data_IF_440190498670
#
_entry.id   IF_440190498670
#
_cell.length_a   1.000
_cell.length_b   1.000
_cell.length_c   1.000
_cell.angle_alpha   90.00
_cell.angle_beta   90.00
_cell.angle_gamma   90.00
#
_symmetry.space_group_name_H-M   'P 1'
#
loop_
_entity.id
_entity.type
_entity.pdbx_description
1 polymer ?
#
# COMPACT_ATOMS: atom_id res chain seq x y z
N UNK A 1 -2.41 32.47 -3.42
CA UNK A 1 -0.86 31.79 -3.29
C UNK A 1 -0.68 31.35 -4.45
N UNK A 2 0.88 31.84 -4.62
CA UNK A 2 1.20 31.57 -5.89
C UNK A 2 1.34 29.52 -6.35
N UNK A 3 0.91 29.23 -7.38
CA UNK A 3 0.49 28.25 -7.44
C UNK A 3 2.03 27.08 -7.78
N UNK A 4 2.36 27.44 -8.20
CA UNK A 4 3.79 27.04 -8.34
C UNK A 4 4.74 26.53 -7.15
N UNK A 5 5.34 27.75 -6.32
CA UNK A 5 5.68 27.35 -5.26
C UNK A 5 4.90 26.68 -4.57
N UNK A 6 3.05 26.39 -4.08
CA UNK A 6 2.84 25.80 -3.35
C UNK A 6 3.05 24.15 -3.91
N UNK A 7 3.06 23.79 -4.86
CA UNK A 7 3.63 22.86 -5.79
C UNK A 7 5.05 22.65 -5.71
N UNK A 8 5.71 23.03 -5.31
CA UNK A 8 6.95 23.24 -5.24
C UNK A 8 6.78 22.73 -3.66
N UNK A 9 6.54 23.19 -2.96
CA UNK A 9 6.93 22.79 -1.92
C UNK A 9 6.05 21.63 -0.96
N UNK A 10 4.89 21.20 -1.73
CA UNK A 10 4.40 19.73 -1.32
C UNK A 10 5.52 18.80 -1.95
N UNK A 11 5.81 19.31 -3.28
CA UNK A 11 6.46 18.02 -4.05
C UNK A 11 8.22 18.06 -3.14
N UNK A 12 8.78 18.99 -2.54
CA UNK A 12 10.23 18.71 -1.66
C UNK A 12 9.52 17.77 -0.76
N UNK A 13 8.59 17.90 -0.13
CA UNK A 13 8.84 16.95 1.13
C UNK A 13 8.66 15.56 0.76
N UNK A 14 7.43 15.28 0.01
CA UNK A 14 7.13 13.95 -0.50
C UNK A 14 8.61 13.31 -1.18
N UNK A 15 9.47 13.85 -1.90
CA UNK A 15 10.67 14.08 -2.62
C UNK A 15 11.69 13.76 -1.85
N UNK A 16 11.45 14.11 -0.61
CA UNK A 16 12.58 14.29 0.33
C UNK A 16 11.91 12.80 0.90
N UNK A 17 11.03 12.44 1.35
CA UNK A 17 10.58 11.16 2.21
C UNK A 17 11.12 10.02 1.37
N UNK A 18 11.10 10.15 -0.45
CA UNK A 18 10.96 8.77 -1.14
C UNK A 18 12.48 8.82 -0.99
N UNK A 19 13.42 9.94 -0.98
CA UNK A 19 14.69 9.61 -1.13
C UNK A 19 15.29 8.40 0.07
N UNK A 20 14.71 9.20 1.01
CA UNK A 20 15.32 8.39 2.79
C UNK A 20 14.51 7.34 2.33
N UNK A 21 13.31 6.68 2.18
CA UNK A 21 12.66 5.26 1.89
C UNK A 21 14.03 4.70 0.67
N UNK A 22 14.09 4.85 -0.54
CA UNK A 22 15.25 4.38 -0.96
C UNK A 22 16.33 4.36 -0.82
N UNK A 23 17.05 4.88 0.06
CA UNK A 23 18.29 4.48 0.55
C UNK A 23 18.16 3.56 1.48
N UNK A 24 17.13 3.94 2.74
CA UNK A 24 16.88 2.20 3.44
C UNK A 24 16.69 1.18 3.30
N UNK A 25 15.91 0.91 1.55
CA UNK A 25 15.67 -0.30 0.98
C UNK A 25 17.16 -0.69 0.30
N UNK A 26 17.65 0.34 0.10
CA UNK A 26 18.87 0.05 -1.09
C UNK A 26 19.94 -0.67 -0.13
N UNK A 27 20.14 0.05 1.28
CA UNK A 27 21.30 -0.35 2.74
C UNK A 27 20.81 -1.35 3.10
N UNK A 28 19.52 -2.11 2.66
CA UNK A 28 18.87 -3.46 2.94
C UNK A 28 18.91 -4.52 1.91
N UNK A 29 19.26 -4.25 0.82
CA UNK A 29 19.72 -4.96 -0.53
C UNK A 29 18.82 -5.41 -1.33
N UNK A 30 17.64 -4.41 -1.09
CA UNK A 30 16.26 -4.36 -2.11
C UNK A 30 16.84 -3.88 -3.57
N UNK A 31 15.88 -4.81 -4.39
CA UNK A 31 16.27 -4.09 -5.47
C UNK A 31 14.50 -3.41 -5.81
N UNK A 32 15.07 -2.16 -6.62
CA UNK A 32 13.30 -1.10 -6.75
C UNK A 32 13.68 -0.85 -8.48
N UNK A 33 12.32 -0.62 -8.71
CA UNK A 33 11.80 0.88 -9.52
C UNK A 33 11.37 2.16 -8.78
N UNK A 34 11.60 3.09 -9.16
CA UNK A 34 10.36 4.48 -8.88
C UNK A 34 10.86 5.16 -10.13
N UNK A 35 9.11 5.58 -10.01
CA UNK A 35 8.42 6.57 -10.96
C UNK A 35 7.58 7.53 -10.04
N UNK A 36 6.54 8.46 -11.04
CA UNK A 36 5.66 9.38 -10.82
C UNK A 36 4.17 8.56 -11.61
N UNK A 37 3.26 8.52 -10.15
CA UNK A 37 1.99 7.89 -11.55
C UNK A 37 0.74 8.84 -10.67
N UNK A 38 -0.22 9.54 -11.68
CA UNK A 38 -1.25 9.40 -11.29
C UNK A 38 -2.69 8.88 -11.12
N UNK A 39 -3.90 9.18 -10.87
CA UNK A 39 -4.61 8.70 -11.10
C UNK A 39 -5.24 7.62 -10.24
N UNK A 40 -4.05 8.23 -8.70
CA UNK A 40 -4.79 7.34 -7.70
C UNK A 40 -6.18 7.94 -6.97
N UNK A 41 -7.08 7.00 -6.84
CA UNK A 41 -8.43 7.13 -6.40
C UNK A 41 -8.28 7.43 -4.83
N UNK A 42 -8.78 8.08 -3.84
CA UNK A 42 -8.23 8.38 -2.58
C UNK A 42 -9.55 8.57 -1.63
N UNK A 43 -10.51 8.38 -0.91
CA UNK A 43 -11.17 8.50 0.09
C UNK A 43 -11.13 9.58 1.02
N UNK A 44 -12.15 10.55 0.58
CA UNK A 44 -12.26 11.90 1.47
C UNK A 44 -13.50 12.35 1.89
N UNK A 45 -14.06 11.86 3.30
CA UNK A 45 -14.84 12.35 3.52
C UNK A 45 -16.21 11.76 3.30
N UNK A 46 -16.06 10.46 3.22
CA UNK A 46 -16.57 9.21 2.29
C UNK A 46 -16.74 9.60 0.69
N UNK A 47 -16.38 10.85 0.30
CA UNK A 47 -16.34 10.55 -1.08
C UNK A 47 -15.01 10.03 -1.54
N UNK A 48 -15.00 9.27 -3.05
CA UNK A 48 -14.03 9.08 -3.51
C UNK A 48 -13.43 10.11 -4.71
N UNK A 49 -12.03 10.58 -4.53
CA UNK A 49 -11.74 11.17 -5.51
C UNK A 49 -10.54 11.06 -6.28
N UNK A 50 -10.33 10.99 -7.42
CA UNK A 50 -9.82 10.54 -8.27
C UNK A 50 -8.18 12.01 -7.92
N UNK A 51 -6.88 11.72 -7.89
CA UNK A 51 -5.98 12.50 -7.67
C UNK A 51 -5.51 12.60 -9.58
N UNK A 52 -5.77 13.74 -10.10
CA UNK A 52 -4.86 13.90 -10.96
C UNK A 52 -3.46 14.36 -11.12
N UNK A 53 -3.25 14.39 -9.77
CA UNK A 53 -1.25 14.89 -9.95
C UNK A 53 -0.59 13.45 -9.55
N UNK A 54 0.90 13.52 -10.13
CA UNK A 54 1.60 12.07 -9.98
C UNK A 54 2.13 11.97 -8.66
N UNK A 55 1.97 11.55 -7.96
CA UNK A 55 2.78 10.61 -6.86
C UNK A 55 4.04 10.27 -6.84
N UNK A 56 5.04 9.84 -6.26
CA UNK A 56 6.23 9.12 -6.52
C UNK A 56 5.99 7.35 -6.05
N UNK A 57 6.25 6.55 -6.76
CA UNK A 57 5.63 5.40 -6.52
C UNK A 57 7.12 4.39 -6.02
N UNK A 58 7.78 3.66 -5.47
CA UNK A 58 8.97 2.73 -5.07
C UNK A 58 7.79 1.57 -5.37
N UNK A 59 8.27 0.48 -6.46
CA UNK A 59 8.32 -0.69 -6.89
C UNK A 59 9.52 -1.45 -6.19
N UNK A 60 8.56 -2.51 -5.28
CA UNK A 60 9.84 -3.28 -4.65
C UNK A 60 9.54 -4.32 -5.60
N UNK A 61 10.69 -5.45 -6.02
CA UNK A 61 10.42 -6.60 -7.09
C UNK A 61 10.03 -7.76 -6.28
N UNK A 62 9.00 -7.89 -6.59
CA UNK A 62 8.32 -9.39 -6.05
C UNK A 62 7.91 -9.02 -4.25
N UNK A 63 7.61 -7.95 -3.83
CA UNK A 63 7.49 -7.20 -2.60
C UNK A 63 5.93 -6.59 -2.50
N UNK A 64 5.63 -5.47 -3.54
CA UNK A 64 4.55 -4.52 -3.78
C UNK A 64 5.10 -3.17 -3.89
N UNK A 65 4.10 -2.41 -3.81
CA UNK A 65 4.10 -0.73 -4.28
C UNK A 65 4.40 0.19 -3.34
N UNK A 66 5.45 0.69 -2.97
CA UNK A 66 4.98 1.76 -1.81
C UNK A 66 5.09 3.30 -2.55
N UNK A 67 3.70 4.30 -2.58
CA UNK A 67 3.67 5.36 -3.22
C UNK A 67 3.67 6.41 -1.64
N UNK A 68 4.35 7.29 -2.01
CA UNK A 68 4.23 9.06 -1.09
C UNK A 68 3.39 9.55 -1.50
N UNK A 69 2.20 9.32 -1.27
CA UNK A 69 1.29 10.44 -1.24
C UNK A 69 1.15 12.05 -0.42
N UNK A 70 0.83 13.37 -0.79
CA UNK A 70 0.96 14.32 -0.10
C UNK A 70 0.14 14.45 1.47
N UNK A 71 -0.48 13.33 1.95
CA UNK A 71 -1.31 13.26 2.87
C UNK A 71 -0.77 11.47 3.81
N UNK A 72 -0.26 10.62 3.24
CA UNK A 72 -0.11 9.65 3.72
C UNK A 72 0.84 8.74 2.79
N UNK A 73 1.42 7.90 3.16
CA UNK A 73 1.98 6.56 2.72
C UNK A 73 1.17 5.14 2.50
N UNK A 74 1.35 4.60 1.32
CA UNK A 74 0.56 3.65 1.37
C UNK A 74 1.68 2.31 0.73
N UNK A 75 1.52 1.14 1.24
CA UNK A 75 2.10 0.21 0.58
C UNK A 75 1.01 -0.92 -0.06
N UNK A 76 1.20 -1.12 -0.86
CA UNK A 76 0.10 -2.24 -1.54
C UNK A 76 1.02 -3.61 -2.32
N UNK A 77 0.26 -4.88 -2.10
CA UNK A 77 0.53 -5.68 -2.45
C UNK A 77 -0.60 -6.88 -3.36
N UNK A 78 -0.44 -7.10 -4.58
CA UNK A 78 -1.35 -8.07 -5.19
C UNK A 78 -1.30 -9.33 -5.09
N UNK A 79 -2.02 -10.33 -4.93
CA UNK A 79 -2.06 -11.39 -4.36
C UNK A 79 -2.75 -12.39 -5.05
N UNK A 80 -2.73 -13.20 -5.53
CA UNK A 80 -3.40 -14.31 -6.19
C UNK A 80 -4.99 -14.43 -5.09
N UNK A 81 -6.48 -14.73 -5.40
CA UNK A 81 -7.55 -15.53 -4.77
C UNK A 81 -7.27 -16.37 -4.06
N UNK A 82 -6.61 -17.45 -4.49
CA UNK A 82 -5.89 -18.42 -3.66
C UNK A 82 -4.79 -18.26 -2.42
N UNK A 83 -4.26 -17.06 -2.52
CA UNK A 83 -3.12 -17.01 -1.94
C UNK A 83 -3.79 -16.14 -0.84
N UNK A 84 -4.63 -15.32 -1.15
CA UNK A 84 -5.58 -14.64 -0.38
C UNK A 84 -6.42 -15.53 0.98
N UNK A 85 -6.78 -16.25 0.07
CA UNK A 85 -7.64 -17.34 1.28
C UNK A 85 -6.91 -18.30 2.06
N UNK A 86 -5.65 -18.61 1.70
CA UNK A 86 -4.55 -19.28 2.74
C UNK A 86 -4.22 -18.18 3.94
N UNK A 87 -4.41 -16.63 3.46
CA UNK A 87 -3.32 -15.81 4.25
C UNK A 87 -4.17 -15.61 5.89
N UNK A 88 -3.27 -15.36 6.67
CA UNK A 88 -3.64 -15.31 8.40
C UNK A 88 -4.19 -13.52 8.71
N UNK A 89 -4.82 -13.14 8.10
CA UNK A 89 -4.93 -11.74 8.12
C UNK A 89 -5.21 -11.19 9.79
N UNK A 90 -5.39 -12.13 10.30
CA UNK A 90 -5.27 -11.39 12.20
C UNK A 90 -3.73 -10.96 12.26
N UNK A 91 -2.65 -11.83 11.70
CA UNK A 91 -1.41 -11.64 11.53
C UNK A 91 -1.09 -9.72 11.26
N UNK A 92 -1.82 -9.45 10.41
CA UNK A 92 -1.47 -8.25 9.65
C UNK A 92 -2.46 -6.89 10.88
N UNK A 93 -3.05 -7.33 11.99
CA UNK A 93 -3.79 -6.42 13.04
C UNK A 93 -3.33 -5.46 13.59
N UNK A 94 -2.20 -5.79 14.17
CA UNK A 94 -1.21 -4.73 14.17
C UNK A 94 -0.75 -3.17 13.41
N UNK A 95 -1.31 -3.65 11.83
CA UNK A 95 -1.12 -2.31 10.86
C UNK A 95 -2.61 -1.69 10.56
N UNK A 96 -2.43 -0.71 9.86
CA UNK A 96 -3.82 0.21 9.40
C UNK A 96 -3.77 -0.63 7.70
N UNK A 97 -4.46 -1.55 7.52
CA UNK A 97 -4.70 -1.92 6.60
C UNK A 97 -5.76 -1.84 5.62
N UNK A 98 -6.42 -2.27 4.16
CA UNK A 98 -7.51 -2.30 3.33
C UNK A 98 -7.38 -3.94 2.32
N UNK A 99 -8.64 -4.23 2.36
CA UNK A 99 -8.45 -5.36 1.71
C UNK A 99 -9.58 -5.30 0.78
N UNK A 100 -9.30 -5.13 -0.61
CA UNK A 100 -10.56 -4.60 -1.95
C UNK A 100 -9.83 -5.72 -3.07
N UNK A 101 -11.24 -5.56 -3.87
CA UNK A 101 -10.60 -6.69 -5.40
C UNK A 101 -10.13 -5.40 -6.40
N UNK A 102 -9.08 -6.51 -7.30
CA UNK A 102 -7.86 -5.56 -8.30
C UNK A 102 -8.86 -5.19 -9.58
N UNK A 103 -10.22 -6.19 -9.91
CA UNK A 103 -10.51 -6.06 -11.01
C UNK A 103 -11.72 -5.00 -10.74
N UNK A 104 -12.75 -5.14 -9.23
CA UNK A 104 -13.20 -3.86 -8.75
C UNK A 104 -13.25 -3.33 -7.28
N UNK A 105 -12.41 -2.59 -7.51
CA UNK A 105 -11.59 -1.55 -6.47
C UNK A 105 -12.56 -0.96 -5.88
N UNK A 106 -13.95 -1.24 -6.00
CA UNK A 106 -14.52 -0.21 -5.03
C UNK A 106 -15.29 -1.39 -4.21
N UNK A 107 -15.15 -2.27 -4.12
CA UNK A 107 -15.53 -3.64 -3.52
C UNK A 107 -14.71 -3.82 -2.46
N UNK A 108 -14.85 -3.98 -0.99
CA UNK A 108 -13.84 -3.89 0.21
C UNK A 108 -14.54 -4.78 0.48
N UNK A 109 -13.22 -5.58 0.49
CA UNK A 109 -13.54 -7.24 1.58
C UNK A 109 -13.43 -6.69 3.24
N UNK A 110 -12.36 -5.61 2.97
CA UNK A 110 -12.47 -4.89 4.78
C UNK A 110 -11.33 -3.58 4.78
N UNK A 111 -11.90 -2.93 5.64
CA UNK A 111 -11.45 -1.77 6.05
C UNK A 111 -12.10 -1.53 7.30
N UNK A 112 -11.41 -0.92 8.34
CA UNK A 112 -11.84 -0.29 9.43
C UNK A 112 -13.45 -0.37 10.14
N UNK A 113 -14.04 -0.48 8.94
CA UNK A 113 -15.38 -0.31 9.59
C UNK A 113 -16.03 -2.00 9.24
N UNK A 114 -15.42 -2.49 8.68
CA UNK A 114 -15.67 -4.26 8.77
C UNK A 114 -15.34 -5.01 9.60
N UNK A 115 -15.98 -5.69 9.49
CA UNK A 115 -15.28 -7.75 10.36
C UNK A 115 -14.37 -8.09 9.56
N UNK A 116 -13.03 -8.15 10.51
CA UNK A 116 -11.95 -9.13 9.80
C UNK A 116 -12.19 -10.27 9.58
N UNK A 117 -12.97 -10.73 10.15
CA UNK A 117 -13.49 -12.12 10.21
C UNK A 117 -14.20 -12.71 8.72
N UNK A 118 -14.92 -11.32 8.22
CA UNK A 118 -15.48 -11.74 6.81
C UNK A 118 -14.70 -11.79 5.83
N UNK A 119 -13.54 -11.41 5.51
CA UNK A 119 -12.31 -11.62 4.68
C UNK A 119 -12.62 -12.14 3.33
N UNK A 120 -12.45 -13.44 3.88
CA UNK A 120 -12.56 -14.64 3.22
C UNK A 120 -14.00 -15.29 2.95
N UNK A 121 -15.00 -14.70 3.33
CA UNK A 121 -16.15 -15.23 2.99
C UNK A 121 -16.51 -14.35 2.10
N UNK A 122 -16.20 -12.90 1.94
CA UNK A 122 -16.40 -11.92 0.96
C UNK A 122 -15.81 -12.10 -0.41
N UNK A 123 -14.33 -12.71 -0.21
CA UNK A 123 -13.65 -12.64 -1.05
C UNK A 123 -14.41 -14.03 -2.20
N UNK A 124 -14.56 -15.08 -1.10
CA UNK A 124 -15.19 -16.50 -1.48
C UNK A 124 -16.61 -16.16 -2.57
N UNK A 125 -16.92 -15.00 -2.25
CA UNK A 125 -18.63 -14.64 -3.09
C UNK A 125 -18.38 -14.03 -3.95
N UNK A 126 -17.17 -13.19 -4.28
CA UNK A 126 -16.28 -12.11 -5.57
C UNK A 126 -15.88 -13.32 -6.73
N UNK A 127 -16.17 -12.68 -7.43
CA UNK A 127 -15.50 -13.00 -8.73
C UNK A 127 -14.34 -12.40 -9.30
N UNK A 128 -13.23 -11.70 -8.31
CA UNK A 128 -12.59 -11.56 -8.71
C UNK A 128 -11.02 -12.39 -8.44
N UNK A 129 -10.26 -12.15 -9.36
CA UNK A 129 -9.09 -13.12 -9.58
C UNK A 129 -7.87 -13.08 -8.87
N UNK A 130 -7.91 -11.26 -8.62
CA UNK A 130 -6.52 -10.78 -7.94
C UNK A 130 -7.07 -10.02 -6.59
N UNK A 131 -6.63 -9.91 -5.62
CA UNK A 131 -7.14 -8.94 -4.18
C UNK A 131 -5.96 -8.37 -3.93
N UNK A 132 -6.27 -6.83 -3.72
CA UNK A 132 -5.50 -5.77 -3.10
C UNK A 132 -5.22 -6.21 -1.79
N UNK A 133 -3.97 -5.82 -1.04
CA UNK A 133 -4.12 -5.32 0.58
C UNK A 133 -3.22 -3.93 0.41
N UNK A 134 -3.79 -2.92 0.85
CA UNK A 134 -2.99 -1.71 1.07
C UNK A 134 -3.28 -1.81 2.27
N UNK A 135 -1.51 -1.10 2.83
CA UNK A 135 -1.37 -0.33 4.25
C UNK A 135 -0.80 0.49 4.15
N UNK A 136 -1.28 1.39 5.19
CA UNK A 136 -1.12 3.01 5.61
C UNK A 136 -0.43 3.36 6.64
N UNK A 137 0.47 4.57 6.53
CA UNK A 137 1.76 4.69 7.18
C UNK A 137 1.15 6.89 6.65
N UNK A 138 1.33 7.11 8.24
CA UNK A 138 1.39 8.26 8.43
C UNK A 138 2.65 9.24 7.32
N UNK A 139 2.77 10.33 7.02
CA UNK A 139 3.51 10.98 5.92
C UNK A 139 5.13 11.00 7.10
N UNK A 140 4.50 11.71 8.42
CA UNK A 140 5.29 12.11 9.02
C UNK A 140 6.31 10.90 9.99
N UNK A 141 5.52 9.69 10.02
CA UNK A 141 6.48 8.63 10.57
C UNK A 141 7.85 8.22 9.69
N UNK A 142 9.36 7.52 11.02
CA UNK A 142 10.01 7.62 10.60
C UNK A 142 10.14 6.36 9.78
N UNK A 143 11.33 7.14 8.88
CA UNK A 143 11.63 6.15 7.41
C UNK A 143 11.82 4.69 8.02
N UNK A 144 12.31 4.46 9.30
CA UNK A 144 13.38 3.26 9.37
C UNK A 144 11.38 2.66 10.26
N UNK A 145 10.85 2.63 10.54
CA UNK A 145 9.84 2.44 11.24
C UNK A 145 8.54 2.23 9.84
N UNK A 146 8.44 2.93 9.17
CA UNK A 146 7.59 2.50 8.10
C UNK A 146 8.64 1.29 6.96
N UNK A 147 9.48 1.76 6.75
CA UNK A 147 10.84 0.62 5.99
C UNK A 147 10.84 -0.83 6.53
N UNK A 148 10.48 -0.55 8.08
CA UNK A 148 10.64 -2.10 8.82
C UNK A 148 9.46 -2.72 8.80
N UNK A 149 8.17 -1.94 9.21
CA UNK A 149 6.92 -2.63 8.46
C UNK A 149 6.79 -2.87 7.56
N UNK A 150 6.84 -2.35 6.25
CA UNK A 150 6.76 -3.24 5.34
C UNK A 150 7.82 -4.00 4.62
N UNK A 151 8.76 -4.50 5.49
CA UNK A 151 9.62 -6.22 5.56
C UNK A 151 8.52 -6.66 6.47
N UNK A 152 8.61 -6.34 7.58
CA UNK A 152 7.54 -7.68 8.38
C UNK A 152 6.40 -7.97 7.62
N UNK A 153 5.43 -6.59 7.48
CA UNK A 153 4.48 -7.50 5.78
C UNK A 153 4.50 -8.27 5.39
N UNK A 154 5.63 -8.07 4.78
CA UNK A 154 5.75 -9.07 3.44
C UNK A 154 6.25 -10.53 3.63
N UNK A 155 7.26 -10.63 4.89
CA UNK A 155 7.37 -12.06 5.82
C UNK A 155 5.79 -12.45 6.17
N UNK A 156 4.98 -11.66 6.56
CA UNK A 156 3.71 -12.30 6.75
C UNK A 156 2.53 -12.92 6.04
N UNK A 157 2.85 -12.00 4.51
CA UNK A 157 1.87 -12.54 3.52
C UNK A 157 3.19 -13.46 2.80
N UNK A 158 4.17 -13.81 2.42
CA UNK A 158 4.87 -14.55 1.92
C UNK A 158 5.29 -15.72 2.53
N UNK A 159 5.66 -16.15 3.37
CA UNK A 159 5.57 -17.36 5.01
C UNK A 159 4.88 -18.31 4.43
N UNK A 160 4.00 -18.44 3.29
CA UNK A 160 3.53 -20.02 3.29
C UNK A 160 4.20 -20.74 2.02
N UNK A 161 5.31 -19.93 1.28
CA UNK A 161 5.70 -20.60 -0.02
C UNK A 161 6.54 -21.40 0.21
N UNK A 162 7.52 -21.97 1.39
CA UNK A 162 8.74 -22.40 1.43
C UNK A 162 8.55 -23.86 2.37
N UNK A 163 7.37 -24.07 2.40
CA UNK A 163 6.76 -25.99 2.64
C UNK A 163 7.47 -27.19 1.46
N UNK A 164 8.28 -26.89 0.46
CA UNK A 164 8.27 -27.90 0.05
C UNK A 164 9.78 -29.22 0.75
#
# INVERSE_FOLDING_TARGET
MDKLKTLNEIYIEINQKKKELIHFFKEKGFQYRCGYYNQHSVKVDNEWITEEYPIPVISMEQIGDLGIDISHIFFEIVVTREQALTLDFEKLRPYRFEVYGVENFLNDFYNETLPLQDIKKKIRRSDEESIGISFFFIIDEPVDQIGNAVIDIHKKIILKERLI
#
